data_IF_449402753444
#
_entry.id   IF_449402753444
#
_cell.length_a   1.000
_cell.length_b   1.000
_cell.length_c   1.000
_cell.angle_alpha   90.00
_cell.angle_beta   90.00
_cell.angle_gamma   90.00
#
_symmetry.space_group_name_H-M   'P 1'
#
loop_
_entity.id
_entity.type
_entity.pdbx_description
1 polymer ?
#
# COMPACT_ATOMS: atom_id res chain seq x y z
N UNK A 1 4.60 -2.14 17.43
CA UNK A 1 5.03 -1.95 15.96
C UNK A 1 5.20 -3.28 15.45
N UNK A 2 5.48 -4.44 15.88
CA UNK A 2 5.36 -5.95 15.29
C UNK A 2 4.26 -6.14 14.67
N UNK A 3 3.32 -6.09 15.38
CA UNK A 3 1.92 -6.88 14.87
C UNK A 3 1.40 -5.87 13.62
N UNK A 4 1.56 -4.88 13.30
CA UNK A 4 1.11 -4.02 12.37
C UNK A 4 1.92 -4.15 11.18
N UNK A 5 2.69 -4.56 11.69
CA UNK A 5 4.13 -4.63 9.96
C UNK A 5 3.47 -5.81 9.64
N UNK A 6 3.17 -6.63 10.43
CA UNK A 6 3.70 -8.13 10.42
C UNK A 6 2.22 -8.32 9.85
N UNK A 7 1.08 -7.94 10.22
CA UNK A 7 -0.30 -7.59 9.62
C UNK A 7 -0.45 -7.15 8.02
N UNK A 8 0.24 -6.13 8.21
CA UNK A 8 0.32 -5.26 6.65
C UNK A 8 0.83 -5.96 6.00
N UNK A 9 2.16 -6.57 5.95
CA UNK A 9 2.72 -7.71 5.11
C UNK A 9 1.79 -8.91 4.80
N UNK A 10 0.92 -9.80 5.64
CA UNK A 10 0.70 -10.66 5.59
C UNK A 10 -0.93 -10.43 4.76
N UNK A 11 -1.32 -9.00 5.06
CA UNK A 11 -2.98 -8.94 3.92
C UNK A 11 -1.99 -8.40 2.40
N UNK A 12 -0.78 -8.53 2.29
CA UNK A 12 -0.43 -8.00 1.30
C UNK A 12 -0.38 -6.57 0.29
N UNK A 13 0.11 -5.73 1.76
CA UNK A 13 0.58 -4.46 1.58
C UNK A 13 2.43 -4.15 1.68
N UNK A 14 2.33 -4.23 -0.15
CA UNK A 14 3.90 -4.41 0.20
C UNK A 14 4.94 -3.13 -0.35
N UNK A 15 3.98 -2.04 -0.04
CA UNK A 15 4.53 -0.65 0.00
C UNK A 15 4.63 -0.28 1.34
N UNK A 16 6.37 0.05 2.06
CA UNK A 16 5.70 0.55 3.23
C UNK A 16 6.58 2.29 3.38
N UNK A 17 6.59 3.01 4.28
CA UNK A 17 6.94 4.38 4.31
C UNK A 17 6.75 4.51 5.85
N UNK A 18 7.95 4.93 6.40
CA UNK A 18 8.43 4.98 7.81
C UNK A 18 8.32 6.56 8.03
N UNK A 19 7.63 6.84 8.67
CA UNK A 19 7.74 8.37 9.67
C UNK A 19 8.67 8.11 10.91
N UNK A 20 9.71 8.70 11.01
CA UNK A 20 10.76 8.38 12.49
C UNK A 20 9.98 9.88 12.85
N UNK A 21 8.32 9.60 13.79
CA UNK A 21 8.08 10.94 14.44
C UNK A 21 9.09 11.24 15.78
N UNK A 22 8.51 12.72 16.32
CA UNK A 22 9.29 13.09 17.21
C UNK A 22 10.51 13.47 17.58
N UNK A 23 10.90 13.96 16.60
CA UNK A 23 12.31 14.55 16.08
C UNK A 23 12.56 15.50 17.27
N UNK A 24 11.53 16.25 17.67
CA UNK A 24 11.59 17.01 18.37
C UNK A 24 11.85 16.76 19.12
N UNK A 25 11.73 15.87 20.35
CA UNK A 25 12.08 15.44 21.41
C UNK A 25 12.75 14.40 21.75
N UNK A 26 13.93 14.34 20.75
CA UNK A 26 15.03 13.48 20.91
C UNK A 26 16.05 14.22 21.92
N UNK A 27 17.24 13.44 22.19
CA UNK A 27 18.44 14.27 23.54
C UNK A 27 19.88 13.60 22.65
N UNK A 28 20.52 14.83 21.73
CA UNK A 28 19.86 16.03 21.68
C UNK A 28 18.82 16.34 20.59
N UNK A 29 18.24 17.58 20.77
CA UNK A 29 17.08 17.43 19.89
C UNK A 29 17.37 17.64 18.05
N UNK A 30 16.39 16.75 17.56
CA UNK A 30 16.81 16.51 15.97
C UNK A 30 17.82 15.42 15.81
N UNK A 31 17.96 14.83 16.49
CA UNK A 31 19.55 13.93 16.90
C UNK A 31 19.92 13.05 15.89
N UNK A 32 20.70 13.68 14.72
CA UNK A 32 20.81 12.24 13.88
C UNK A 32 20.87 10.86 14.06
N UNK A 33 22.47 10.80 15.44
CA UNK A 33 22.27 9.76 15.60
C UNK A 33 21.40 8.79 16.15
N UNK A 34 20.14 9.44 17.14
CA UNK A 34 18.76 8.82 16.92
C UNK A 34 18.58 8.01 15.77
N UNK A 35 17.77 9.17 14.92
CA UNK A 35 17.50 8.89 13.92
C UNK A 35 18.17 7.48 13.28
N UNK A 36 19.40 7.41 12.86
CA UNK A 36 20.34 6.22 12.46
C UNK A 36 20.35 5.12 12.75
N UNK A 37 20.26 4.90 14.61
CA UNK A 37 19.80 3.91 15.25
C UNK A 37 18.28 3.24 15.16
N UNK A 38 17.74 4.09 14.81
CA UNK A 38 15.77 3.64 14.90
C UNK A 38 15.72 3.27 13.37
N UNK A 39 16.63 3.76 12.39
CA UNK A 39 16.86 3.45 10.72
C UNK A 39 17.08 2.09 10.74
N UNK A 40 18.50 1.69 11.66
CA UNK A 40 18.81 0.52 11.39
C UNK A 40 18.27 -0.80 12.17
N UNK A 41 17.24 -0.15 13.71
CA UNK A 41 16.75 -1.25 14.25
C UNK A 41 15.45 -1.71 13.38
N UNK A 42 14.83 -0.41 12.75
CA UNK A 42 14.00 -0.93 11.87
C UNK A 42 13.94 -1.50 10.68
N UNK A 43 15.28 -1.22 9.99
CA UNK A 43 15.78 -1.82 8.69
C UNK A 43 15.58 -3.46 9.05
N UNK A 44 16.56 -3.80 10.32
CA UNK A 44 16.51 -4.96 10.37
C UNK A 44 14.96 -5.81 10.83
N UNK A 45 14.42 -4.98 11.34
CA UNK A 45 13.22 -5.78 11.69
C UNK A 45 11.96 -5.69 10.63
N UNK A 46 12.01 -5.42 9.45
CA UNK A 46 10.89 -5.01 8.69
C UNK A 46 11.62 -6.08 7.64
N UNK A 47 13.05 -6.31 7.38
CA UNK A 47 13.57 -7.72 6.51
C UNK A 47 13.45 -8.71 7.24
N UNK A 48 13.27 -8.93 8.56
CA UNK A 48 13.19 -10.36 9.22
C UNK A 48 11.47 -10.69 8.81
N UNK A 49 10.69 -9.92 8.86
CA UNK A 49 9.04 -9.79 8.37
C UNK A 49 9.19 -10.45 6.70
N UNK A 50 9.93 -9.50 5.60
CA UNK A 50 10.13 -10.00 4.33
C UNK A 50 9.82 -8.83 3.58
N UNK A 51 9.67 -7.62 3.94
CA UNK A 51 10.12 -6.00 2.81
C UNK A 51 11.31 -6.40 3.06
N UNK A 52 11.69 -5.35 1.72
CA UNK A 52 12.95 -4.84 1.40
C UNK A 52 13.24 -3.63 1.60
N UNK A 53 14.32 -3.50 2.92
CA UNK A 53 14.61 -2.07 3.47
C UNK A 53 15.05 -1.22 2.05
N UNK A 54 15.78 -1.54 1.54
CA UNK A 54 16.01 -0.36 0.19
C UNK A 54 14.52 -0.08 -0.74
N UNK A 55 13.48 -0.62 -0.24
CA UNK A 55 12.32 -0.27 -1.13
C UNK A 55 11.53 0.77 -0.23
N UNK A 56 12.12 1.37 1.03
CA UNK A 56 11.17 2.01 1.78
C UNK A 56 11.78 2.73 2.40
N UNK A 57 10.96 4.16 2.35
CA UNK A 57 11.41 5.81 2.65
C UNK A 57 11.66 5.88 4.47
N UNK A 58 12.18 6.10 4.80
CA UNK A 58 12.39 6.54 6.43
C UNK A 58 12.82 8.11 6.49
N UNK A 59 11.51 8.76 6.74
CA UNK A 59 11.67 10.04 6.64
C UNK A 59 11.41 10.51 8.49
N UNK A 60 12.25 11.30 9.06
CA UNK A 60 11.99 11.91 10.43
C UNK A 60 11.46 13.02 10.26
N UNK A 61 10.43 12.99 11.48
CA UNK A 61 9.32 13.79 11.06
C UNK A 61 9.03 14.40 12.44
N UNK A 62 8.45 16.03 12.85
CA UNK A 62 7.84 16.05 13.74
C UNK A 62 6.58 16.26 13.57
N UNK A 63 5.65 15.19 14.06
CA UNK A 63 4.06 15.82 13.36
C UNK A 63 3.74 17.41 14.53
N UNK A 64 3.79 17.59 15.62
CA UNK A 64 3.77 18.45 16.31
C UNK A 64 4.20 19.72 16.02
N UNK A 65 5.84 20.20 15.51
CA UNK A 65 5.86 21.03 14.39
C UNK A 65 6.20 21.33 13.15
N UNK A 66 5.21 20.44 12.44
CA UNK A 66 5.23 20.42 11.38
C UNK A 66 7.12 19.59 10.41
N UNK A 67 7.57 19.55 10.66
CA UNK A 67 9.22 19.08 10.58
C UNK A 67 8.87 18.47 9.49
N UNK A 68 9.51 18.23 8.04
CA UNK A 68 9.12 17.28 7.10
C UNK A 68 7.76 16.61 6.95
N UNK A 69 7.13 17.55 6.98
CA UNK A 69 5.37 17.30 6.56
C UNK A 69 5.18 17.53 4.91
N UNK A 70 4.84 18.82 4.60
CA UNK A 70 4.82 19.59 3.73
C UNK A 70 6.02 20.01 2.95
N UNK A 71 7.31 20.30 4.04
CA UNK A 71 7.92 21.31 3.43
C UNK A 71 9.48 20.82 4.53
N UNK A 72 10.29 20.78 3.92
CA UNK A 72 11.57 20.88 4.46
C UNK A 72 12.00 21.31 5.78
N UNK A 73 12.41 20.63 6.82
CA UNK A 73 12.78 21.03 8.15
C UNK A 73 14.27 21.83 8.05
N UNK A 74 14.55 23.44 8.81
CA UNK A 74 15.51 24.00 9.47
C UNK A 74 16.12 23.01 9.85
N UNK A 75 15.53 22.75 11.06
CA UNK A 75 16.04 22.35 12.44
C UNK A 75 16.84 20.44 11.92
N UNK A 76 16.46 20.10 10.98
CA UNK A 76 17.15 18.66 10.42
C UNK A 76 18.55 18.75 9.30
N UNK A 77 19.23 19.48 9.06
CA UNK A 77 20.31 20.28 7.88
C UNK A 77 20.97 19.00 7.53
N UNK A 78 21.54 17.95 8.48
CA UNK A 78 22.00 16.73 8.29
C UNK A 78 21.26 15.71 7.65
N UNK A 79 19.69 15.75 7.22
CA UNK A 79 18.69 15.00 6.70
C UNK A 79 19.13 15.40 5.12
N UNK A 80 19.86 14.49 4.27
CA UNK A 80 19.67 15.16 3.09
C UNK A 80 18.79 14.16 1.59
N UNK A 81 17.46 13.76 2.47
CA UNK A 81 16.62 13.10 2.03
C UNK A 81 16.79 11.63 2.15
N UNK A 82 15.65 11.08 1.68
CA UNK A 82 15.11 9.21 1.42
C UNK A 82 15.41 9.05 0.15
N UNK A 83 16.32 7.54 -0.01
CA UNK A 83 15.60 7.33 -1.38
C UNK A 83 15.44 5.95 -1.16
N UNK A 84 14.75 5.57 -2.30
CA UNK A 84 14.02 4.53 -2.40
C UNK A 84 14.57 3.59 -3.60
N UNK A 85 14.96 2.76 -3.59
CA UNK A 85 15.42 1.37 -4.93
C UNK A 85 14.42 0.36 -5.30
N UNK A 86 13.40 0.45 -6.33
CA UNK A 86 12.76 -0.30 -6.70
C UNK A 86 12.88 -1.05 -8.58
N UNK A 87 12.31 -1.98 -8.52
CA UNK A 87 12.46 -2.53 -9.99
C UNK A 87 11.63 -1.79 -11.05
N UNK A 88 10.71 -0.59 -10.47
CA UNK A 88 9.61 -0.13 -11.05
C UNK A 88 9.85 1.57 -10.82
N UNK A 89 11.17 1.71 -10.65
CA UNK A 89 11.57 3.19 -10.66
C UNK A 89 12.23 3.59 -9.50
N UNK A 90 13.36 4.24 -9.03
CA UNK A 90 13.60 4.56 -7.69
C UNK A 90 13.09 6.17 -7.54
N UNK A 91 12.76 6.46 -6.40
CA UNK A 91 12.33 7.55 -5.84
C UNK A 91 13.41 8.30 -4.94
N UNK A 92 13.25 9.08 -4.81
CA UNK A 92 13.83 10.37 -4.01
C UNK A 92 13.30 11.44 -3.28
N UNK A 93 13.44 12.16 -2.12
CA UNK A 93 12.45 13.57 -1.38
C UNK A 93 13.02 13.65 -0.20
N UNK A 94 12.62 14.69 0.35
CA UNK A 94 13.23 15.01 1.38
C UNK A 94 11.76 15.15 2.53
N UNK A 95 10.69 15.22 2.08
CA UNK A 95 9.63 14.97 3.22
C UNK A 95 8.24 13.91 2.74
N UNK A 96 7.90 13.85 4.04
CA UNK A 96 6.86 12.73 4.01
C UNK A 96 5.83 12.91 2.61
N UNK A 97 5.50 14.11 2.26
CA UNK A 97 4.97 14.26 0.96
C UNK A 97 5.07 13.38 -0.28
N UNK A 98 6.67 13.88 -0.46
CA UNK A 98 7.05 13.08 -1.43
C UNK A 98 6.79 11.76 -1.41
N UNK A 99 7.15 11.35 -0.42
CA UNK A 99 7.67 9.77 -0.24
C UNK A 99 6.08 9.03 -0.13
N UNK A 100 5.08 9.89 0.27
CA UNK A 100 3.54 9.66 -0.98
C UNK A 100 3.14 9.07 -1.62
N UNK A 101 3.31 10.19 -2.42
CA UNK A 101 3.27 10.55 -4.04
C UNK A 101 4.56 9.73 -4.85
N UNK A 102 4.90 9.31 -3.95
CA UNK A 102 6.19 8.37 -4.94
C UNK A 102 5.68 6.42 -4.83
N UNK A 103 4.30 6.47 -3.81
CA UNK A 103 3.55 5.29 -4.07
C UNK A 103 3.10 5.20 -5.33
N UNK A 104 3.35 3.51 -5.53
CA UNK A 104 3.26 3.12 -7.26
C UNK A 104 1.83 2.67 -6.56
N UNK A 105 0.55 2.76 -7.84
CA UNK A 105 -0.74 2.33 -7.58
C UNK A 105 -0.21 0.62 -8.35
N UNK A 106 -1.33 -0.06 -7.27
CA UNK A 106 -0.92 -1.34 -6.70
C UNK A 106 -1.16 -1.62 -8.05
N UNK A 107 -0.98 -2.74 -9.29
CA UNK A 107 -1.36 -3.88 -10.18
C UNK A 107 -2.26 -4.33 -10.06
N UNK A 108 -3.26 -3.35 -11.06
CA UNK A 108 -4.00 -4.44 -11.36
C UNK A 108 -4.25 -5.89 -11.43
N UNK A 109 -4.64 -7.14 -10.60
CA UNK A 109 -4.56 -8.11 -11.09
C UNK A 109 -5.29 -8.61 -12.18
N UNK A 110 -5.41 -8.20 -13.26
CA UNK A 110 -5.96 -8.97 -14.66
C UNK A 110 -5.99 -9.69 -15.27
N UNK A 111 -4.08 -10.62 -15.23
CA UNK A 111 -3.54 -11.73 -15.55
C UNK A 111 -4.18 -13.39 -14.83
N UNK A 112 -4.25 -13.03 -13.37
CA UNK A 112 -4.96 -14.13 -12.91
C UNK A 112 -6.36 -14.56 -13.06
N UNK A 113 -7.13 -15.34 -12.63
CA UNK A 113 -8.58 -16.05 -13.06
C UNK A 113 -9.24 -15.13 -12.34
N UNK A 114 -10.57 -14.84 -13.18
CA UNK A 114 -11.74 -14.12 -12.77
C UNK A 114 -11.74 -14.95 -11.08
N UNK A 115 -12.16 -14.08 -10.26
CA UNK A 115 -12.76 -14.02 -8.73
C UNK A 115 -13.17 -12.87 -8.72
N UNK A 116 -14.76 -12.83 -8.46
CA UNK A 116 -15.97 -11.55 -8.32
C UNK A 116 -16.54 -12.55 -6.76
N UNK A 117 -16.40 -12.07 -5.73
CA UNK A 117 -16.97 -12.32 -4.42
C UNK A 117 -18.38 -11.50 -4.84
N UNK A 118 -19.91 -12.51 -4.61
CA UNK A 118 -20.53 -11.94 -4.58
C UNK A 118 -21.37 -11.11 -3.13
N UNK A 119 -21.68 -9.60 -3.36
CA UNK A 119 -22.45 -8.99 -2.26
C UNK A 119 -24.07 -9.56 -2.21
N UNK A 120 -24.33 -9.03 -3.32
CA UNK A 120 -25.99 -9.07 -3.12
C UNK A 120 -26.38 -10.17 -4.60
N UNK A 121 -27.71 -10.43 -4.77
CA UNK A 121 -28.09 -10.70 -5.80
C UNK A 121 -29.59 -10.73 -5.66
N UNK A 122 -29.77 -10.06 -6.90
CA UNK A 122 -31.18 -9.38 -7.41
C UNK A 122 -32.09 -10.31 -8.37
N UNK A 123 -33.49 -10.25 -8.72
CA UNK A 123 -34.30 -10.64 -9.28
C UNK A 123 -35.22 -9.63 -9.77
N UNK A 124 -34.51 -9.49 -11.28
CA UNK A 124 -35.42 -8.07 -11.74
C UNK A 124 -36.08 -8.58 -12.90
N UNK A 125 -37.48 -8.15 -13.29
CA UNK A 125 -38.49 -8.52 -13.79
C UNK A 125 -37.92 -7.95 -15.30
N UNK A 126 -37.88 -9.09 -15.96
CA UNK A 126 -37.60 -8.52 -17.67
C UNK A 126 -36.25 -9.05 -17.49
N UNK A 127 -35.56 -8.89 -16.81
CA UNK A 127 -33.93 -9.18 -17.19
C UNK A 127 -33.15 -10.49 -16.44
N UNK A 128 -34.03 -10.83 -15.61
CA UNK A 128 -33.57 -11.67 -14.91
C UNK A 128 -33.25 -11.98 -13.22
N UNK A 129 -32.24 -12.85 -13.22
CA UNK A 129 -30.67 -13.01 -11.69
C UNK A 129 -29.79 -11.87 -12.58
N UNK A 130 -29.43 -11.16 -11.35
CA UNK A 130 -28.57 -10.17 -11.28
C UNK A 130 -27.51 -10.15 -10.07
N UNK A 131 -26.42 -11.25 -9.94
CA UNK A 131 -25.27 -10.45 -8.69
C UNK A 131 -24.94 -9.46 -9.07
N UNK A 132 -24.22 -9.13 -8.32
CA UNK A 132 -23.66 -7.66 -8.07
C UNK A 132 -22.44 -8.14 -6.93
N UNK A 133 -21.21 -7.36 -7.46
CA UNK A 133 -20.01 -7.70 -6.50
C UNK A 133 -18.81 -6.88 -7.20
N UNK A 134 -17.39 -7.20 -6.35
CA UNK A 134 -16.52 -6.58 -6.97
C UNK A 134 -15.44 -7.59 -7.33
N UNK A 135 -14.65 -7.15 -8.49
CA UNK A 135 -13.93 -7.78 -8.99
C UNK A 135 -12.62 -7.96 -8.46
N UNK A 136 -12.26 -9.10 -7.90
CA UNK A 136 -11.16 -8.68 -7.15
C UNK A 136 -9.91 -9.17 -7.53
N UNK A 137 -10.16 -9.87 -8.80
CA UNK A 137 -9.03 -10.56 -9.59
C UNK A 137 -9.37 -10.95 -10.90
N UNK A 138 -8.77 -10.86 -12.22
CA UNK A 138 -9.03 -10.92 -13.61
C UNK A 138 -10.07 -9.89 -14.16
N UNK A 139 -10.60 -10.30 -15.29
CA UNK A 139 -11.74 -9.67 -16.08
C UNK A 139 -12.73 -10.38 -16.30
N UNK A 140 -13.84 -9.27 -16.00
CA UNK A 140 -15.59 -9.72 -16.44
C UNK A 140 -15.58 -9.53 -18.36
N UNK A 141 -16.05 -10.25 -18.50
CA UNK A 141 -16.63 -9.81 -20.35
C UNK A 141 -17.87 -10.39 -20.58
N UNK A 142 -18.75 -9.61 -21.14
CA UNK A 142 -20.05 -10.68 -21.63
C UNK A 142 -20.05 -11.70 -22.80
N UNK A 143 -20.51 -12.33 -22.73
CA UNK A 143 -20.35 -14.03 -23.27
C UNK A 143 -19.19 -15.05 -22.96
N UNK A 144 -18.68 -14.58 -21.82
CA UNK A 144 -17.98 -15.35 -20.81
C UNK A 144 -18.83 -16.34 -20.15
N UNK A 145 -18.62 -17.52 -19.94
CA UNK A 145 -19.21 -18.78 -19.28
C UNK A 145 -18.72 -18.97 -17.95
N UNK A 146 -18.61 -18.64 -16.39
CA UNK A 146 -17.92 -18.40 -15.19
C UNK A 146 -19.09 -19.49 -14.29
N UNK A 147 -18.28 -20.21 -13.55
CA UNK A 147 -18.91 -20.86 -12.28
C UNK A 147 -18.79 -20.33 -11.18
N UNK A 148 -20.11 -20.34 -10.50
CA UNK A 148 -20.45 -19.66 -9.21
C UNK A 148 -19.76 -20.63 -8.06
N UNK A 149 -19.40 -20.76 -7.23
CA UNK A 149 -18.61 -21.63 -6.03
C UNK A 149 -19.47 -21.28 -4.68
N UNK A 150 -19.74 -22.40 -3.79
CA UNK A 150 -19.31 -23.41 -3.78
C UNK A 150 -20.20 -24.23 -4.49
N UNK A 151 -21.33 -23.71 -5.10
CA UNK A 151 -22.58 -24.67 -5.41
C UNK A 151 -21.98 -25.31 -7.14
N UNK A 152 -21.19 -24.79 -7.73
CA UNK A 152 -20.43 -25.45 -8.93
C UNK A 152 -21.42 -24.60 -10.26
N UNK A 153 -22.54 -23.98 -10.05
CA UNK A 153 -23.41 -23.76 -10.85
C UNK A 153 -22.58 -22.72 -12.42
N UNK A 154 -22.60 -23.55 -13.51
CA UNK A 154 -22.11 -22.65 -14.47
C UNK A 154 -22.97 -21.85 -15.82
N UNK A 155 -22.46 -20.58 -16.00
CA UNK A 155 -23.42 -19.98 -16.67
C UNK A 155 -22.97 -19.03 -17.54
N UNK A 156 -23.31 -18.76 -18.51
CA UNK A 156 -22.92 -17.54 -19.51
C UNK A 156 -23.40 -16.09 -18.61
N UNK A 157 -22.47 -15.24 -19.08
CA UNK A 157 -22.56 -13.71 -18.77
C UNK A 157 -23.18 -13.34 -19.73
N UNK A 158 -24.50 -12.34 -19.65
CA UNK A 158 -25.13 -11.63 -20.88
C UNK A 158 -24.53 -10.20 -20.90
N UNK A 159 -24.41 -9.48 -19.93
CA UNK A 159 -24.21 -7.99 -20.22
C UNK A 159 -23.39 -7.36 -18.65
N UNK A 160 -22.88 -6.72 -18.38
CA UNK A 160 -21.74 -6.28 -17.29
C UNK A 160 -22.28 -4.94 -17.51
N UNK A 161 -22.54 -4.26 -16.14
CA UNK A 161 -22.86 -2.58 -16.08
C UNK A 161 -21.68 -2.60 -14.31
N UNK A 162 -21.02 -1.57 -14.67
CA UNK A 162 -20.29 -0.88 -13.60
C UNK A 162 -20.71 0.83 -13.70
N UNK A 163 -21.30 1.09 -12.60
CA UNK A 163 -21.28 2.40 -12.16
C UNK A 163 -20.27 3.44 -12.45
#
# INVERSE_FOLDING_TARGET
MDRYLLLAYTLGVKQLIVGVSKMDSTEPRYSQKRYEEIVKEVSTYIKKIGYNPDTVAFVPISGWNGDNMPEPSANMPWFKGWKVTRKDGNASGTILLEALDCILPPPRPTDKPLRLPLQDVYKIVGIGTVPVGRVETGVLKPGMVVTFAPVNVTTEIKSVNAP
#
